data_IF_910431027400
#
_entry.id   IF_910431027400
#
_cell.length_a   1.000
_cell.length_b   1.000
_cell.length_c   1.000
_cell.angle_alpha   90.00
_cell.angle_beta   90.00
_cell.angle_gamma   90.00
#
_symmetry.space_group_name_H-M   'P 1'
#
loop_
_entity.id
_entity.type
_entity.pdbx_description
1 polymer ?
#
# COMPACT_ATOMS: atom_id res chain seq x y z
N UNK A 1 -28.02 0.86 -2.42
CA UNK A 1 -26.87 0.73 -2.40
C UNK A 1 -26.35 -0.08 -0.70
N UNK A 2 -25.43 -0.43 -1.46
CA UNK A 2 -24.76 -1.26 0.16
C UNK A 2 -23.68 -0.19 0.81
N UNK A 3 -24.02 0.16 2.29
CA UNK A 3 -22.94 0.77 2.82
C UNK A 3 -21.60 0.79 2.35
N UNK A 4 -21.09 -0.35 1.99
CA UNK A 4 -19.66 -0.63 1.09
C UNK A 4 -19.58 0.46 -0.12
N UNK A 5 -20.70 0.77 -0.86
CA UNK A 5 -20.81 1.27 -2.22
C UNK A 5 -20.54 3.18 -2.30
N UNK A 6 -21.00 3.25 -0.96
CA UNK A 6 -20.98 4.92 -0.55
C UNK A 6 -19.99 4.86 0.23
N UNK A 7 -19.16 3.71 0.79
CA UNK A 7 -17.75 4.20 1.38
C UNK A 7 -16.97 4.22 0.18
N UNK A 8 -17.21 3.43 -0.91
CA UNK A 8 -15.73 3.72 -2.24
C UNK A 8 -16.37 4.30 -2.76
N UNK A 9 -17.60 4.71 -3.21
CA UNK A 9 -17.65 6.61 -3.66
C UNK A 9 -17.60 7.49 -2.89
N UNK A 10 -17.59 7.77 -1.08
CA UNK A 10 -17.01 8.53 -0.89
C UNK A 10 -15.43 8.54 -1.12
N UNK A 11 -14.54 7.74 -1.14
CA UNK A 11 -13.26 7.41 -0.76
C UNK A 11 -12.83 8.06 -2.43
N UNK A 12 -13.77 7.92 -3.86
CA UNK A 12 -13.54 8.71 -5.36
C UNK A 12 -14.06 9.73 -5.36
N UNK A 13 -14.70 10.23 -4.48
CA UNK A 13 -14.96 12.08 -4.41
C UNK A 13 -14.28 12.95 -3.64
N UNK A 14 -13.65 12.17 -2.86
CA UNK A 14 -12.50 12.86 -2.25
C UNK A 14 -11.09 13.16 -2.75
N UNK A 15 -10.92 11.94 -3.76
CA UNK A 15 -9.39 11.63 -4.62
C UNK A 15 -9.67 12.21 -5.76
N UNK A 16 -11.20 13.09 -5.86
CA UNK A 16 -11.56 13.85 -7.10
C UNK A 16 -10.95 15.21 -6.64
N UNK A 17 -11.11 15.66 -5.14
CA UNK A 17 -10.71 16.68 -4.30
C UNK A 17 -9.38 16.51 -4.50
N UNK A 18 -8.57 15.68 -3.60
CA UNK A 18 -7.37 15.99 -3.84
C UNK A 18 -6.47 16.25 -4.87
N UNK A 19 -7.62 15.67 -5.89
CA UNK A 19 -6.05 16.11 -7.16
C UNK A 19 -6.85 17.35 -7.64
N UNK A 20 -7.56 18.20 -8.01
CA UNK A 20 -8.33 19.13 -7.77
C UNK A 20 -7.30 20.12 -7.19
N UNK A 21 -6.89 19.75 -5.68
CA UNK A 21 -6.90 21.06 -4.62
C UNK A 21 -4.89 20.86 -5.27
N UNK A 22 -4.62 19.73 -5.57
CA UNK A 22 -3.19 19.39 -6.11
C UNK A 22 -2.77 20.14 -7.34
N UNK A 23 -3.53 20.32 -8.37
CA UNK A 23 -3.77 20.75 -9.58
C UNK A 23 -3.80 22.73 -9.25
N UNK A 24 -4.60 23.06 -8.39
CA UNK A 24 -4.73 24.19 -8.21
C UNK A 24 -3.34 24.67 -7.00
N UNK A 25 -2.81 24.18 -6.46
CA UNK A 25 -1.39 24.53 -5.84
C UNK A 25 -0.36 25.07 -6.99
N UNK A 26 -0.29 24.01 -8.00
CA UNK A 26 0.36 24.24 -8.87
C UNK A 26 0.29 24.88 -9.39
N UNK A 27 -0.62 25.61 -10.02
CA UNK A 27 -1.33 26.63 -10.99
C UNK A 27 -1.11 27.70 -10.29
N UNK A 28 -1.32 28.23 -8.75
CA UNK A 28 -1.08 29.18 -8.16
C UNK A 28 0.50 29.35 -7.65
N UNK A 29 1.44 28.51 -7.98
CA UNK A 29 2.74 28.59 -8.11
C UNK A 29 3.29 28.79 -9.21
N UNK A 30 3.10 28.27 -10.32
CA UNK A 30 3.64 28.88 -11.87
C UNK A 30 2.96 30.25 -11.85
N UNK A 31 1.64 30.84 -11.01
CA UNK A 31 1.71 31.93 -11.28
C UNK A 31 2.45 33.32 -10.37
N UNK A 32 2.88 32.50 -9.36
CA UNK A 32 3.69 33.48 -8.39
C UNK A 32 5.43 33.17 -8.78
N UNK A 33 5.48 32.29 -9.91
CA UNK A 33 6.50 32.15 -10.68
C UNK A 33 7.25 32.87 -11.67
N UNK A 34 6.04 33.24 -12.22
CA UNK A 34 5.77 33.95 -13.50
C UNK A 34 7.10 35.71 -12.96
N UNK A 35 7.91 35.52 -13.71
CA UNK A 35 8.81 36.97 -13.15
C UNK A 35 8.05 38.15 -13.95
N UNK A 36 7.62 39.10 -12.94
CA UNK A 36 7.48 40.30 -13.32
C UNK A 36 7.99 41.08 -14.41
N UNK A 37 7.46 40.82 -15.16
CA UNK A 37 8.56 41.14 -16.79
C UNK A 37 6.85 42.79 -16.91
N UNK A 38 6.29 42.89 -16.04
CA UNK A 38 5.56 43.85 -16.28
C UNK A 38 5.24 44.90 -15.22
N UNK A 39 6.17 46.46 -14.75
CA UNK A 39 5.97 47.27 -14.08
C UNK A 39 6.09 47.61 -13.09
N UNK A 40 7.49 48.44 -13.38
CA UNK A 40 7.72 49.82 -12.05
C UNK A 40 6.11 50.86 -11.80
N UNK A 41 5.49 50.52 -11.10
CA UNK A 41 4.65 51.29 -10.23
C UNK A 41 4.31 50.61 -8.94
N UNK A 42 4.30 51.66 -8.09
CA UNK A 42 4.41 51.68 -6.66
C UNK A 42 2.78 51.48 -6.77
N UNK A 43 2.91 49.93 -5.90
CA UNK A 43 1.31 49.63 -5.08
C UNK A 43 1.52 48.87 -4.04
N UNK A 44 1.24 49.52 -3.10
CA UNK A 44 1.93 48.77 -1.23
C UNK A 44 0.47 47.59 -1.58
N UNK A 45 -0.11 47.38 -1.72
CA UNK A 45 -1.17 46.52 -1.79
C UNK A 45 -0.73 45.06 -2.26
N UNK A 46 -0.12 44.70 -3.38
CA UNK A 46 0.25 43.90 -4.01
C UNK A 46 1.50 42.61 -2.28
N UNK A 47 2.00 43.24 -1.56
CA UNK A 47 2.59 43.07 -0.49
C UNK A 47 2.04 42.64 0.29
N UNK A 48 0.50 42.74 0.90
CA UNK A 48 -0.44 42.51 1.48
C UNK A 48 -1.26 41.14 1.29
N UNK A 49 -1.30 40.77 -0.01
CA UNK A 49 -1.84 39.52 -0.70
C UNK A 49 -1.34 38.51 -0.56
N UNK A 50 0.31 38.63 -0.56
CA UNK A 50 1.23 37.31 -0.70
C UNK A 50 1.48 37.09 0.23
N UNK A 51 1.72 38.22 1.44
CA UNK A 51 1.92 37.75 2.88
C UNK A 51 0.55 36.93 3.36
N UNK A 52 -0.68 37.48 2.79
CA UNK A 52 -1.95 36.68 3.38
C UNK A 52 -1.77 34.57 2.85
N UNK A 53 -1.78 34.80 1.36
CA UNK A 53 -1.39 33.65 1.07
C UNK A 53 -0.64 32.79 1.84
N UNK A 54 0.85 33.33 2.18
CA UNK A 54 1.41 32.89 3.12
C UNK A 54 1.53 32.28 4.47
N UNK A 55 0.26 33.20 4.76
CA UNK A 55 -0.10 33.25 6.74
C UNK A 55 -0.98 31.85 6.64
N UNK A 56 -1.82 31.39 5.29
CA UNK A 56 -2.57 30.53 5.08
C UNK A 56 -2.18 28.91 4.92
N UNK A 57 -1.13 29.27 3.77
CA UNK A 57 -0.36 28.05 4.11
C UNK A 57 0.34 27.80 5.03
N UNK A 58 1.06 28.82 6.22
CA UNK A 58 1.68 27.89 7.78
C UNK A 58 0.80 27.85 8.22
N UNK A 59 -0.53 28.44 8.16
CA UNK A 59 -1.64 27.69 9.17
C UNK A 59 -2.00 26.32 8.51
N UNK A 60 -2.13 26.15 7.46
CA UNK A 60 -2.48 24.76 7.22
C UNK A 60 -1.17 23.79 7.50
N UNK A 61 -0.13 23.82 7.48
CA UNK A 61 0.81 23.48 8.35
C UNK A 61 1.31 22.98 9.50
N UNK A 62 1.07 23.82 10.38
CA UNK A 62 0.69 24.01 12.18
C UNK A 62 -0.82 23.17 12.21
N UNK A 63 -1.65 23.08 11.69
CA UNK A 63 -2.73 22.48 12.52
C UNK A 63 -2.50 20.51 12.04
N UNK A 64 -1.66 20.16 10.78
CA UNK A 64 -1.50 18.97 10.79
C UNK A 64 -0.45 18.35 11.58
N UNK A 65 -0.04 19.53 12.44
CA UNK A 65 1.44 18.69 13.51
C UNK A 65 0.68 18.61 14.72
N UNK A 66 -0.72 19.02 14.87
CA UNK A 66 -0.98 18.94 16.50
C UNK A 66 -2.22 17.65 16.57
N UNK A 67 -3.21 16.86 15.38
CA UNK A 67 -3.92 16.38 15.25
C UNK A 67 -3.66 14.69 15.45
N UNK A 68 -2.18 14.50 15.92
CA UNK A 68 -1.91 13.34 16.01
C UNK A 68 -1.77 12.51 17.48
N UNK A 69 -2.77 12.67 18.20
CA UNK A 69 -2.99 12.28 19.65
C UNK A 69 -3.83 10.64 19.84
N UNK A 70 -3.37 9.89 19.86
CA UNK A 70 -4.48 8.41 20.73
C UNK A 70 -5.07 7.78 19.43
N UNK A 71 -4.49 7.79 18.20
CA UNK A 71 -4.67 6.19 17.52
C UNK A 71 -3.69 5.44 17.02
N UNK A 72 -3.70 4.37 17.85
CA UNK A 72 -2.45 2.97 17.49
C UNK A 72 -2.71 2.69 15.78
N UNK A 73 -1.56 3.86 15.20
CA UNK A 73 -1.65 3.00 13.58
C UNK A 73 -0.88 1.86 13.98
N UNK A 74 -1.64 0.41 13.79
CA UNK A 74 -0.23 -0.55 12.93
C UNK A 74 0.22 -0.53 11.91
N UNK A 75 1.39 -1.41 11.95
CA UNK A 75 2.47 -1.34 10.80
C UNK A 75 1.72 -1.58 9.45
N UNK A 76 2.38 -1.58 8.74
CA UNK A 76 1.83 -2.48 7.34
C UNK A 76 1.83 -3.40 7.60
N UNK A 77 2.94 -4.20 8.32
CA UNK A 77 3.44 -5.79 8.77
C UNK A 77 2.15 -6.21 9.43
N UNK A 78 1.63 -5.27 10.34
CA UNK A 78 0.74 -6.20 11.26
C UNK A 78 -0.76 -5.82 11.18
N UNK A 79 -1.19 -4.94 10.02
CA UNK A 79 -2.50 -4.83 8.79
C UNK A 79 -2.30 -6.46 7.94
N UNK A 80 -0.72 -6.44 7.53
CA UNK A 80 -1.43 -7.60 6.75
C UNK A 80 -0.75 -9.02 7.36
N UNK A 81 -0.03 -9.27 8.69
CA UNK A 81 -0.73 -10.61 9.42
C UNK A 81 -2.05 -10.47 9.68
N UNK A 82 -3.13 -9.25 10.00
CA UNK A 82 -4.44 -9.03 10.17
C UNK A 82 -5.17 -9.98 9.37
N UNK A 83 -4.84 -9.40 8.08
CA UNK A 83 -5.23 -9.58 6.70
C UNK A 83 -5.23 -11.33 6.50
N UNK A 84 -3.76 -11.96 6.59
CA UNK A 84 -3.48 -13.33 6.31
C UNK A 84 -4.54 -14.09 7.76
N UNK A 85 -4.51 -13.92 8.94
CA UNK A 85 -5.30 -14.48 9.82
C UNK A 85 -6.76 -14.38 9.51
N UNK A 86 -7.64 -12.99 9.48
CA UNK A 86 -9.00 -13.34 8.35
C UNK A 86 -8.83 -14.02 7.10
N UNK A 87 -7.81 -14.04 6.16
CA UNK A 87 -8.35 -14.91 4.97
C UNK A 87 -8.36 -16.98 6.06
N UNK A 88 -7.09 -16.83 6.79
CA UNK A 88 -7.04 -18.50 7.54
C UNK A 88 -8.68 -18.88 8.32
N UNK A 89 -8.95 -18.04 8.68
CA UNK A 89 -10.86 -18.51 9.33
C UNK A 89 -11.61 -18.08 8.72
N UNK A 90 -11.50 -17.61 7.32
CA UNK A 90 -12.60 -17.41 6.17
C UNK A 90 -12.08 -18.78 5.63
N UNK A 91 -11.04 -19.22 5.28
CA UNK A 91 -10.74 -20.42 4.51
C UNK A 91 -11.31 -21.95 5.12
N UNK A 92 -10.90 -21.90 6.70
CA UNK A 92 -11.77 -22.78 7.82
C UNK A 92 -13.14 -22.74 7.79
N UNK A 93 -13.66 -21.66 7.94
CA UNK A 93 -15.34 -21.44 7.93
C UNK A 93 -15.66 -21.72 6.85
N UNK A 94 -14.96 -21.97 5.45
CA UNK A 94 -15.86 -22.39 4.16
C UNK A 94 -15.45 -24.09 4.08
N UNK A 95 -14.40 -24.50 4.67
CA UNK A 95 -14.16 -25.90 4.94
C UNK A 95 -15.11 -26.84 5.66
N UNK A 96 -15.78 -26.08 6.84
CA UNK A 96 -16.44 -26.03 7.77
C UNK A 96 -17.91 -26.32 7.22
N UNK A 97 -18.46 -25.56 6.55
CA UNK A 97 -19.56 -25.20 5.61
C UNK A 97 -19.62 -26.02 4.82
N UNK A 98 -18.71 -26.88 4.04
CA UNK A 98 -18.73 -28.02 2.67
C UNK A 98 -19.45 -29.48 3.97
N UNK A 99 -18.11 -29.56 4.91
CA UNK A 99 -18.87 -30.59 6.09
C UNK A 99 -20.13 -30.53 6.58
N UNK A 100 -20.98 -29.55 6.62
CA UNK A 100 -21.95 -29.41 7.17
C UNK A 100 -22.90 -29.05 6.66
N UNK A 101 -22.49 -29.02 5.36
CA UNK A 101 -23.61 -28.72 4.19
C UNK A 101 -23.70 -30.53 3.83
N UNK A 102 -23.15 -31.06 3.91
CA UNK A 102 -23.35 -32.99 3.62
C UNK A 102 -23.87 -33.53 4.93
N UNK A 103 -23.77 -32.51 5.87
CA UNK A 103 -24.82 -33.22 7.19
C UNK A 103 -26.28 -32.81 6.56
N UNK A 104 -26.43 -31.51 6.10
CA UNK A 104 -27.76 -30.70 6.34
C UNK A 104 -28.49 -31.14 5.19
N UNK A 105 -27.78 -31.61 3.87
CA UNK A 105 -28.57 -32.22 2.87
C UNK A 105 -29.67 -33.48 3.23
N UNK A 106 -29.43 -33.74 4.91
CA UNK A 106 -30.11 -34.96 4.96
C UNK A 106 -31.68 -34.25 5.85
N UNK A 107 -31.45 -32.67 5.52
CA UNK A 107 -32.52 -32.65 6.65
C UNK A 107 -33.56 -31.03 5.67
N UNK A 108 -34.16 -31.05 4.73
CA UNK A 108 -34.63 -29.96 3.58
C UNK A 108 -35.62 -29.13 4.84
N UNK A 109 -35.23 -27.64 5.08
CA UNK A 109 -36.12 -26.80 5.37
C UNK A 109 -35.69 -25.57 4.22
N UNK A 110 -36.06 -24.47 3.93
CA UNK A 110 -35.60 -23.50 3.58
C UNK A 110 -35.31 -22.07 4.09
N UNK A 111 -34.05 -21.62 4.38
CA UNK A 111 -33.80 -20.41 4.85
C UNK A 111 -34.21 -19.59 4.44
N UNK A 112 -34.70 -18.57 5.50
CA UNK A 112 -34.40 -17.08 5.21
C UNK A 112 -33.02 -16.68 5.15
N UNK A 113 -32.83 -15.31 3.97
CA UNK A 113 -31.63 -14.85 3.65
C UNK A 113 -31.14 -14.02 4.83
N UNK A 114 -30.29 -14.65 5.27
CA UNK A 114 -29.63 -13.71 6.59
C UNK A 114 -27.69 -13.53 6.36
N UNK A 115 -27.49 -12.31 6.52
CA UNK A 115 -26.21 -11.89 5.76
C UNK A 115 -25.10 -11.93 6.76
N UNK A 116 -23.82 -12.69 5.80
CA UNK A 116 -22.39 -13.10 6.51
C UNK A 116 -21.57 -11.69 5.83
N UNK A 117 -20.44 -10.88 7.16
CA UNK A 117 -19.25 -10.53 6.61
C UNK A 117 -19.32 -10.87 5.36
N UNK A 118 -19.10 -9.91 4.39
CA UNK A 118 -18.79 -10.06 2.52
C UNK A 118 -16.98 -9.80 2.90
N UNK A 119 -16.27 -10.50 1.74
CA UNK A 119 -14.40 -9.86 1.87
C UNK A 119 -14.64 -9.48 0.41
N UNK A 120 -13.81 -8.55 0.83
CA UNK A 120 -13.55 -7.88 -0.94
C UNK A 120 -12.17 -8.24 -1.18
N UNK A 121 -11.69 -8.66 -1.99
CA UNK A 121 -10.04 -9.08 -2.64
C UNK A 121 -9.92 -7.44 -3.35
N UNK A 122 -8.60 -7.05 -3.11
CA UNK A 122 -8.12 -5.84 -3.44
C UNK A 122 -7.12 -6.30 -4.59
N UNK A 123 -7.23 -6.41 -6.19
CA UNK A 123 -6.21 -7.23 -6.74
C UNK A 123 -5.41 -6.11 -7.61
N UNK A 124 -4.08 -6.81 -7.60
CA UNK A 124 -3.60 -5.62 -8.81
C UNK A 124 -3.24 -6.39 -10.01
N UNK A 125 -3.02 -6.00 -11.28
CA UNK A 125 -2.42 -6.21 -12.68
C UNK A 125 -1.98 -7.75 -12.52
N UNK A 126 -1.75 -8.56 -13.58
CA UNK A 126 -1.49 -10.38 -13.25
C UNK A 126 0.00 -9.88 -13.73
N UNK A 127 0.73 -8.58 -14.14
CA UNK A 127 2.34 -9.16 -14.22
C UNK A 127 2.84 -8.74 -12.91
N UNK A 128 2.03 -8.10 -12.44
CA UNK A 128 2.30 -8.20 -10.18
C UNK A 128 3.59 -7.14 -10.35
N UNK A 129 3.55 -6.20 -11.10
CA UNK A 129 4.77 -4.96 -11.48
C UNK A 129 4.75 -4.33 -9.49
N UNK A 130 5.79 -3.71 -9.40
CA UNK A 130 5.62 -3.27 -7.90
C UNK A 130 4.89 -2.07 -7.59
N UNK A 131 3.88 -0.84 -8.77
CA UNK A 131 2.90 -0.75 -8.31
C UNK A 131 1.66 -1.20 -8.28
N UNK A 132 0.99 -2.41 -8.97
CA UNK A 132 0.21 -3.44 -8.53
C UNK A 132 -0.22 -3.75 -7.52
N UNK A 133 1.25 -4.37 -6.81
CA UNK A 133 1.54 -4.72 -5.86
C UNK A 133 1.36 -3.82 -4.79
N UNK A 134 2.05 -2.55 -4.74
CA UNK A 134 2.17 -2.12 -3.54
C UNK A 134 0.62 -1.20 -3.58
N UNK A 135 0.17 -0.80 -4.92
CA UNK A 135 -1.34 -0.18 -5.12
C UNK A 135 -2.52 -1.28 -4.41
N UNK A 136 -2.17 -2.22 -4.67
CA UNK A 136 -3.22 -3.49 -3.51
C UNK A 136 -3.23 -3.41 -2.31
N UNK A 137 -1.67 -3.21 -1.85
CA UNK A 137 -1.38 -3.11 -0.24
C UNK A 137 -2.21 -1.57 0.14
N UNK A 138 -1.44 -0.93 -0.14
CA UNK A 138 -2.11 0.72 0.02
C UNK A 138 -3.88 0.99 -0.42
N UNK A 139 -4.18 0.14 -0.84
CA UNK A 139 -5.74 0.52 -1.18
C UNK A 139 -6.53 -0.02 0.05
N UNK A 140 -6.31 -1.54 -0.33
CA UNK A 140 -6.77 -2.32 1.15
C UNK A 140 -6.42 -1.58 2.33
N UNK A 141 -5.19 -1.32 2.92
CA UNK A 141 -5.51 -0.33 4.00
C UNK A 141 -6.51 0.57 3.93
N UNK A 142 -6.26 1.46 3.13
CA UNK A 142 -7.05 2.57 2.71
C UNK A 142 -8.45 2.17 3.31
N UNK A 143 -9.15 1.34 2.02
CA UNK A 143 -10.41 0.58 2.30
C UNK A 143 -10.95 0.17 3.94
N UNK A 144 -9.94 -0.70 4.00
CA UNK A 144 -9.84 -1.05 5.76
C UNK A 144 -10.70 0.13 6.53
N UNK A 145 -9.73 1.80 6.41
CA UNK A 145 -9.81 2.24 7.60
C UNK A 145 -11.10 3.03 7.22
N UNK A 146 -10.90 3.46 6.36
CA UNK A 146 -12.53 4.10 5.64
C UNK A 146 -13.79 3.18 6.30
N UNK A 147 -13.71 1.46 6.40
CA UNK A 147 -14.82 0.72 7.21
C UNK A 147 -14.93 0.74 8.43
N UNK A 148 -13.57 0.67 9.05
CA UNK A 148 -13.16 1.40 10.65
C UNK A 148 -14.08 2.77 10.93
N UNK A 149 -13.73 3.33 10.35
CA UNK A 149 -14.11 5.18 10.47
C UNK A 149 -15.89 5.16 10.22
N UNK A 150 -16.40 4.75 9.06
CA UNK A 150 -17.64 4.57 9.52
C UNK A 150 -18.76 3.70 10.08
N UNK A 151 -17.67 2.75 10.77
CA UNK A 151 -18.02 1.59 12.19
C UNK A 151 -18.00 2.75 12.99
N UNK A 152 -17.02 3.25 13.48
CA UNK A 152 -16.92 4.19 14.75
C UNK A 152 -18.45 5.42 14.28
N UNK A 153 -18.73 5.93 13.17
CA UNK A 153 -19.71 7.29 13.28
C UNK A 153 -21.15 6.41 13.35
N UNK A 154 -21.30 4.89 12.87
CA UNK A 154 -22.98 4.39 13.63
C UNK A 154 -22.47 3.74 14.88
N UNK A 155 -21.77 3.64 15.71
CA UNK A 155 -21.53 3.31 16.86
C UNK A 155 -22.17 4.27 17.64
N UNK A 156 -21.23 5.73 17.52
CA UNK A 156 -21.78 7.03 18.02
C UNK A 156 -23.28 7.44 17.58
N UNK A 157 -23.54 6.94 16.42
CA UNK A 157 -25.17 7.31 16.33
C UNK A 157 -26.46 6.09 16.87
N UNK A 158 -26.12 5.04 16.99
CA UNK A 158 -26.47 3.97 17.68
C UNK A 158 -26.69 4.10 19.39
N UNK A 159 -25.61 4.90 20.14
CA UNK A 159 -25.68 5.23 21.25
C UNK A 159 -26.96 6.71 21.60
N UNK A 160 -26.92 7.57 20.82
CA UNK A 160 -28.01 8.13 20.61
C UNK A 160 -29.42 8.03 20.36
N UNK A 161 -29.25 6.61 19.31
CA UNK A 161 -30.65 5.88 19.45
C UNK A 161 -31.32 4.79 20.27
N UNK A 162 -30.41 4.50 20.92
CA UNK A 162 -30.57 3.69 22.32
C UNK A 162 -31.37 4.37 23.48
N UNK A 163 -31.40 5.50 23.68
CA UNK A 163 -32.43 5.81 24.07
C UNK A 163 -33.86 6.23 23.83
N UNK A 164 -34.32 5.53 22.30
CA UNK A 164 -35.83 5.25 21.73
C UNK A 164 -36.06 4.16 21.31
N UNK A 165 -35.20 3.27 20.89
CA UNK A 165 -35.67 1.78 20.44
C UNK A 165 -34.90 1.09 19.90
N UNK A 166 -34.13 -0.40 20.63
CA UNK A 166 -33.37 -1.06 19.92
C UNK A 166 -34.76 -2.11 19.48
N UNK A 167 -34.07 -2.30 17.92
CA UNK A 167 -33.85 -3.71 17.02
C UNK A 167 -33.63 -2.87 15.87
N UNK A 168 -32.93 -2.47 15.47
CA UNK A 168 -32.35 -2.63 13.75
C UNK A 168 -31.25 -2.61 13.36
N UNK A 169 -30.98 -3.46 12.47
CA UNK A 169 -30.01 -4.26 12.32
C UNK A 169 -28.36 -3.75 12.06
N UNK A 170 -27.43 -4.71 12.83
CA UNK A 170 -25.65 -4.27 12.46
C UNK A 170 -25.77 -4.50 10.76
N UNK A 171 -25.88 -3.55 10.07
CA UNK A 171 -25.06 -4.37 8.70
C UNK A 171 -23.50 -4.19 9.14
N UNK A 172 -22.96 -5.55 8.57
CA UNK A 172 -21.83 -5.88 8.85
C UNK A 172 -20.62 -5.10 7.10
N UNK A 173 -19.84 -4.72 7.44
CA UNK A 173 -18.81 -4.05 6.34
C UNK A 173 -17.79 -5.06 6.26
N UNK A 174 -17.52 -5.61 4.07
CA UNK A 174 -16.95 -6.25 4.49
C UNK A 174 -15.64 -5.71 4.94
N UNK A 175 -14.49 -7.44 5.21
CA UNK A 175 -12.81 -7.10 5.48
C UNK A 175 -12.19 -6.93 3.66
N UNK A 176 -11.47 -6.46 3.62
CA UNK A 176 -10.23 -5.68 2.50
C UNK A 176 -9.24 -6.52 2.42
N UNK A 177 -8.80 -7.64 1.92
CA UNK A 177 -7.77 -8.26 1.70
C UNK A 177 -6.46 -8.13 0.34
N UNK A 178 -5.79 -7.68 0.33
CA UNK A 178 -4.77 -7.61 -0.79
C UNK A 178 -4.41 -8.85 -1.76
N UNK A 179 -4.42 -8.73 -2.60
CA UNK A 179 -4.73 -10.03 -3.39
C UNK A 179 -3.51 -9.78 -4.56
N UNK A 180 -2.02 -10.25 -4.80
CA UNK A 180 -0.99 -10.38 -5.62
C UNK A 180 -1.38 -11.67 -6.49
N UNK A 181 -2.08 -11.26 -7.93
CA UNK A 181 -2.04 -11.82 -8.67
C UNK A 181 -1.02 -12.18 -9.61
N UNK A 182 -0.49 -13.22 -8.83
CA UNK A 182 0.79 -13.89 -9.81
C UNK A 182 0.38 -15.48 -10.02
N UNK A 183 1.25 -15.94 -11.08
CA UNK A 183 1.35 -17.17 -11.45
C UNK A 183 1.87 -18.21 -9.95
N UNK A 184 1.31 -19.09 -9.85
CA UNK A 184 2.15 -20.07 -9.13
C UNK A 184 3.41 -20.12 -8.49
N UNK A 185 4.43 -20.24 -10.49
CA UNK A 185 5.52 -20.87 -10.87
C UNK A 185 6.45 -19.27 -10.41
N UNK A 186 5.89 -17.83 -10.36
CA UNK A 186 6.27 -16.43 -10.55
C UNK A 186 6.35 -16.30 -8.87
N UNK A 187 5.36 -17.16 -8.06
CA UNK A 187 4.79 -16.95 -6.42
C UNK A 187 6.20 -17.72 -5.73
N UNK A 188 6.23 -18.80 -6.33
CA UNK A 188 7.13 -19.94 -6.07
C UNK A 188 8.52 -19.39 -6.18
N UNK A 189 8.86 -18.68 -6.97
CA UNK A 189 10.34 -18.07 -7.56
C UNK A 189 10.51 -17.08 -6.74
N UNK A 190 9.75 -15.97 -6.34
CA UNK A 190 9.77 -14.99 -5.42
C UNK A 190 9.65 -15.88 -3.57
N UNK A 191 9.29 -16.74 -2.96
CA UNK A 191 9.00 -17.68 -1.82
C UNK A 191 9.76 -18.49 -1.17
N UNK A 192 11.18 -18.49 -2.04
CA UNK A 192 12.08 -19.42 -1.55
C UNK A 192 12.72 -18.53 -0.28
N UNK A 193 12.91 -17.10 -0.51
CA UNK A 193 12.96 -16.78 0.87
C UNK A 193 12.34 -16.20 2.01
N UNK A 194 11.08 -16.90 1.96
CA UNK A 194 9.96 -16.46 3.07
C UNK A 194 9.41 -18.21 3.62
N UNK A 195 10.36 -18.97 3.20
CA UNK A 195 9.99 -20.49 3.71
C UNK A 195 10.87 -20.50 4.93
N UNK A 196 11.71 -19.74 5.25
CA UNK A 196 12.40 -19.89 6.24
C UNK A 196 11.73 -19.16 7.50
N UNK A 197 11.40 -18.16 7.08
CA UNK A 197 10.37 -17.28 8.12
C UNK A 197 8.98 -18.14 8.41
N UNK A 198 8.14 -18.47 7.42
CA UNK A 198 7.04 -19.69 7.82
C UNK A 198 7.26 -20.60 8.60
N UNK A 199 8.69 -21.27 8.71
CA UNK A 199 8.81 -22.12 10.15
C UNK A 199 8.71 -21.20 11.47
N UNK A 200 8.87 -20.29 11.64
CA UNK A 200 8.94 -19.60 13.00
C UNK A 200 7.73 -19.71 13.44
N UNK A 201 6.85 -18.85 12.43
CA UNK A 201 5.58 -18.31 12.66
C UNK A 201 4.47 -19.54 12.64
N UNK A 202 4.93 -20.66 12.04
CA UNK A 202 4.25 -21.95 12.55
C UNK A 202 4.44 -22.15 14.17
N UNK A 203 5.27 -22.21 14.61
CA UNK A 203 5.62 -22.51 15.97
C UNK A 203 4.72 -21.62 17.05
N UNK A 204 4.70 -20.25 16.64
CA UNK A 204 3.52 -19.25 17.34
C UNK A 204 2.51 -19.58 17.15
N UNK A 205 1.81 -20.07 16.06
CA UNK A 205 0.33 -19.72 15.71
C UNK A 205 0.01 -21.43 16.13
N UNK A 206 0.68 -22.82 16.54
CA UNK A 206 0.83 -24.04 17.49
C UNK A 206 0.31 -23.15 18.67
N UNK A 207 0.44 -22.14 19.12
CA UNK A 207 0.26 -21.55 20.52
C UNK A 207 -1.17 -21.13 20.35
N UNK A 208 -1.33 -20.46 19.92
CA UNK A 208 -2.50 -19.71 19.41
C UNK A 208 -3.64 -20.44 19.54
N UNK A 209 -3.58 -21.37 19.02
CA UNK A 209 -4.52 -22.52 18.05
C UNK A 209 -4.95 -23.06 19.27
N UNK A 210 -4.17 -23.43 20.25
CA UNK A 210 -4.72 -24.28 21.86
C UNK A 210 -5.65 -22.99 22.68
N UNK A 211 -5.39 -21.99 22.28
CA UNK A 211 -6.22 -20.68 23.39
C UNK A 211 -7.27 -20.63 22.62
N UNK A 212 -7.75 -20.38 21.29
CA UNK A 212 -9.04 -20.19 20.37
C UNK A 212 -9.83 -21.64 20.94
N UNK A 213 -9.27 -22.56 20.68
CA UNK A 213 -10.01 -23.88 21.24
C UNK A 213 -10.77 -23.72 21.99
N UNK A 214 -10.16 -22.76 23.27
CA UNK A 214 -11.02 -22.80 24.32
C UNK A 214 -12.53 -21.76 24.06
N UNK A 215 -12.22 -21.04 23.53
CA UNK A 215 -13.38 -19.81 23.00
C UNK A 215 -14.45 -20.36 22.23
N UNK A 216 -13.79 -21.35 21.02
CA UNK A 216 -14.96 -21.88 20.48
C UNK A 216 -16.21 -23.04 21.01
N UNK A 217 -16.08 -22.83 22.05
CA UNK A 217 -16.97 -24.13 22.72
C UNK A 217 -18.76 -23.55 23.02
N UNK A 218 -18.37 -22.23 22.78
CA UNK A 218 -19.54 -21.24 22.59
C UNK A 218 -20.09 -20.52 21.99
N UNK A 219 -19.95 -20.70 20.59
CA UNK A 219 -20.68 -20.20 19.65
C UNK A 219 -20.79 -20.88 18.11
N UNK A 220 -21.93 -21.82 18.62
CA UNK A 220 -22.54 -22.69 17.37
C UNK A 220 -23.31 -22.16 16.96
N UNK A 221 -23.25 -20.91 15.86
CA UNK A 221 -24.69 -20.79 15.11
C UNK A 221 -24.42 -20.64 14.13
N UNK A 222 -25.44 -21.59 12.77
CA UNK A 222 -25.31 -21.40 11.24
C UNK A 222 -24.31 -21.41 10.69
N UNK A 223 -23.36 -21.72 9.77
CA UNK A 223 -22.72 -21.78 8.84
C UNK A 223 -23.21 -20.85 7.43
N UNK A 224 -23.16 -19.53 6.95
CA UNK A 224 -23.62 -19.26 6.22
C UNK A 224 -22.88 -18.95 5.10
N UNK A 225 -23.56 -18.37 4.05
CA UNK A 225 -22.87 -18.13 2.50
C UNK A 225 -22.33 -17.14 2.05
N UNK A 226 -21.45 -16.31 2.09
CA UNK A 226 -20.47 -15.43 2.29
C UNK A 226 -20.50 -14.53 0.87
N UNK A 227 -20.25 -13.41 0.63
CA UNK A 227 -20.36 -12.67 -1.01
C UNK A 227 -18.92 -12.47 -1.04
N UNK A 228 -18.46 -12.61 -1.99
CA UNK A 228 -17.31 -12.05 -2.45
C UNK A 228 -16.96 -10.79 -3.64
N UNK A 229 -16.16 -10.10 -3.57
CA UNK A 229 -16.22 -8.72 -3.73
C UNK A 229 -14.88 -8.80 -4.37
N UNK A 230 -14.98 -7.67 -5.25
CA UNK A 230 -13.12 -7.30 -5.94
C UNK A 230 -13.59 -5.78 -6.23
N UNK A 231 -11.91 -5.33 -5.71
CA UNK A 231 -11.51 -4.04 -5.94
C UNK A 231 -10.42 -4.21 -6.60
N UNK A 232 -10.24 -3.91 -8.19
CA UNK A 232 -9.24 -3.35 -9.31
C UNK A 232 -8.18 -2.00 -8.82
N UNK A 233 -7.23 -2.53 -8.72
CA UNK A 233 -5.99 -1.32 -8.66
C UNK A 233 -4.87 -1.51 -10.18
N UNK A 234 -4.58 -0.53 -11.13
CA UNK A 234 -3.57 -0.49 -11.97
C UNK A 234 -3.74 -2.01 -12.76
N UNK A 235 -4.93 -1.72 -12.96
CA UNK A 235 -5.91 -2.45 -14.20
C UNK A 235 -7.30 -2.36 -14.08
N UNK A 236 -8.28 -2.04 -15.15
CA UNK A 236 -9.25 -2.25 -15.57
C UNK A 236 -9.68 -3.15 -16.41
N UNK A 237 -8.85 -4.04 -16.76
CA UNK A 237 -9.28 -5.14 -17.99
C UNK A 237 -9.12 -6.73 -17.74
N UNK A 238 -10.40 -7.29 -17.69
CA UNK A 238 -10.51 -8.18 -16.67
C UNK A 238 -10.61 -9.62 -18.21
N UNK A 239 -9.56 -9.97 -18.48
CA UNK A 239 -9.22 -11.11 -19.36
C UNK A 239 -9.54 -12.81 -18.49
N UNK A 240 -9.76 -13.04 -19.74
CA UNK A 240 -9.90 -15.13 -19.95
C UNK A 240 -10.99 -14.79 -18.45
N UNK A 241 -10.54 -16.07 -17.37
CA UNK A 241 -11.51 -16.61 -16.50
C UNK A 241 -11.95 -15.28 -15.41
N UNK A 242 -10.99 -14.42 -15.50
CA UNK A 242 -11.50 -13.22 -14.72
C UNK A 242 -12.50 -12.14 -14.95
N UNK A 243 -13.78 -12.52 -16.35
CA UNK A 243 -14.70 -12.21 -16.66
C UNK A 243 -15.73 -12.71 -15.92
N UNK A 244 -15.63 -13.44 -15.36
CA UNK A 244 -16.25 -13.81 -14.29
C UNK A 244 -16.53 -12.39 -12.79
N UNK A 245 -15.75 -12.08 -12.57
CA UNK A 245 -15.59 -11.02 -11.83
C UNK A 245 -16.63 -10.06 -12.07
N UNK A 246 -16.53 -9.62 -12.93
CA UNK A 246 -16.88 -8.31 -13.50
C UNK A 246 -18.24 -7.85 -13.30
N UNK A 247 -19.40 -8.46 -13.12
CA UNK A 247 -20.36 -7.98 -11.98
C UNK A 247 -20.02 -8.15 -10.25
N UNK A 248 -18.87 -8.86 -9.59
CA UNK A 248 -18.47 -8.59 -8.61
C UNK A 248 -17.60 -7.58 -8.21
N UNK A 249 -17.08 -6.54 -9.62
CA UNK A 249 -16.14 -5.44 -9.17
C UNK A 249 -17.08 -4.54 -8.26
N UNK A 250 -16.33 -4.08 -7.37
CA UNK A 250 -17.09 -2.88 -6.99
C UNK A 250 -16.45 -1.65 -6.54
N UNK A 251 -15.48 -1.83 -7.36
CA UNK A 251 -14.06 -0.50 -7.00
C UNK A 251 -12.97 -0.77 -8.18
N UNK A 252 -12.85 0.22 -8.75
CA UNK A 252 -11.45 0.51 -9.91
C UNK A 252 -10.23 1.59 -9.10
N UNK A 253 -9.73 1.73 -9.24
CA UNK A 253 -8.40 2.62 -9.22
C UNK A 253 -7.21 2.50 -9.94
N UNK A 254 -7.20 3.28 -10.91
CA UNK A 254 -6.36 3.05 -12.27
C UNK A 254 -5.97 4.21 -12.89
N UNK A 255 -4.71 4.23 -13.50
CA UNK A 255 -4.05 4.89 -14.56
C UNK A 255 -3.61 4.61 -15.71
N UNK A 256 -4.27 3.63 -16.54
CA UNK A 256 -4.37 3.16 -17.46
C UNK A 256 -5.50 3.79 -18.28
N UNK A 257 -5.46 4.01 -19.35
CA UNK A 257 -6.60 3.80 -20.28
C UNK A 257 -7.82 3.09 -19.91
N UNK A 258 -8.97 3.27 -20.12
CA UNK A 258 -10.48 3.07 -19.61
C UNK A 258 -10.72 2.08 -20.71
N UNK A 259 -10.81 0.72 -20.34
CA UNK A 259 -11.26 -0.35 -21.77
C UNK A 259 -12.53 -0.45 -21.44
N UNK A 260 -13.29 0.09 -20.84
CA UNK A 260 -14.90 0.14 -20.68
C UNK A 260 -15.56 -0.87 -20.33
N UNK A 261 -14.44 -2.18 -19.83
CA UNK A 261 -15.07 -3.49 -19.21
C UNK A 261 -15.69 -3.79 -17.97
N UNK A 262 -15.48 -2.75 -17.29
CA UNK A 262 -16.17 -2.86 -15.86
C UNK A 262 -17.75 -2.69 -15.96
N UNK A 263 -18.39 -2.92 -15.52
CA UNK A 263 -19.98 -2.82 -15.16
C UNK A 263 -20.11 -1.63 -14.84
N UNK A 264 -21.13 -0.86 -14.63
CA UNK A 264 -21.79 0.82 -14.25
C UNK A 264 -21.89 0.74 -12.96
N UNK A 265 -22.21 -0.54 -12.60
CA UNK A 265 -22.11 -0.43 -10.97
C UNK A 265 -21.13 -0.42 -9.98
N UNK A 266 -19.81 -0.66 -10.68
CA UNK A 266 -18.23 -0.63 -10.27
C UNK A 266 -18.22 0.98 -10.07
N UNK A 267 -17.73 1.14 -8.85
CA UNK A 267 -17.16 2.70 -8.47
C UNK A 267 -15.60 2.77 -9.09
N UNK A 268 -15.54 3.40 -10.52
CA UNK A 268 -14.30 3.49 -11.27
C UNK A 268 -13.68 5.46 -11.29
N UNK A 269 -12.56 5.19 -10.60
CA UNK A 269 -11.69 6.62 -10.71
C UNK A 269 -10.45 5.64 -11.77
N UNK A 270 -10.42 5.86 -13.23
CA UNK A 270 -9.67 5.83 -13.95
C UNK A 270 -9.06 7.01 -14.44
N UNK A 271 -8.30 7.65 -14.15
CA UNK A 271 -7.62 9.10 -14.81
C UNK A 271 -6.89 9.25 -16.04
N UNK A 272 -7.18 7.61 -16.73
CA UNK A 272 -6.24 7.52 -18.14
C UNK A 272 -4.68 7.95 -17.73
N UNK A 273 -3.54 7.67 -18.82
CA UNK A 273 -2.26 7.45 -18.45
C UNK A 273 -1.72 9.08 -18.50
N UNK A 274 -2.62 9.90 -17.88
CA UNK A 274 -1.99 11.51 -17.02
C UNK A 274 -0.90 10.91 -15.69
N UNK A 275 -1.72 10.36 -15.25
CA UNK A 275 -0.85 9.83 -13.88
C UNK A 275 0.14 8.81 -14.12
N UNK A 276 1.57 8.82 -13.34
CA UNK A 276 3.01 7.79 -13.75
C UNK A 276 2.59 6.89 -13.13
N UNK A 277 1.96 6.57 -11.78
CA UNK A 277 1.97 5.55 -11.11
C UNK A 277 0.51 5.28 -10.11
N UNK A 278 -0.19 4.21 -10.50
CA UNK A 278 -1.19 3.78 -9.52
C UNK A 278 -1.00 4.30 -7.88
N UNK A 279 0.13 3.61 -7.40
CA UNK A 279 0.36 4.19 -5.93
C UNK A 279 0.11 5.44 -5.98
N UNK A 280 0.45 6.39 -6.58
CA UNK A 280 0.21 8.12 -6.18
C UNK A 280 -1.33 7.94 -6.06
N UNK A 281 -2.27 7.31 -6.89
CA UNK A 281 -3.82 7.64 -6.84
C UNK A 281 -4.12 7.07 -5.27
N UNK A 282 -3.13 5.67 -4.67
CA UNK A 282 -3.74 5.45 -3.96
C UNK A 282 -3.38 6.36 -2.77
N UNK A 283 -1.80 7.15 -2.79
CA UNK A 283 -1.27 7.62 -1.87
C UNK A 283 -2.25 9.04 -1.22
N UNK A 284 -2.75 9.82 -2.32
CA UNK A 284 -4.12 10.47 -2.38
C UNK A 284 -5.27 10.69 -1.92
N UNK A 285 -5.33 9.17 -2.23
CA UNK A 285 -6.84 8.76 -1.61
C UNK A 285 -6.43 8.10 -0.14
N UNK A 286 -5.55 8.17 0.51
CA UNK A 286 -4.75 7.70 2.34
C UNK A 286 -5.04 9.13 2.12
N UNK A 287 -4.64 10.24 2.15
CA UNK A 287 -4.90 11.39 2.12
C UNK A 287 -5.45 12.34 2.30
N UNK A 288 -6.65 11.81 1.46
CA UNK A 288 -8.15 12.29 1.86
C UNK A 288 -8.93 11.81 2.86
N UNK A 289 -8.62 10.68 2.80
CA UNK A 289 -9.22 9.75 4.36
C UNK A 289 -8.36 10.03 6.01
N UNK A 290 -7.66 10.72 5.75
CA UNK A 290 -6.85 11.28 6.49
C UNK A 290 -7.68 12.51 7.18
N UNK A 291 -7.46 13.32 5.93
CA UNK A 291 -7.78 14.59 6.41
C UNK A 291 -9.42 14.95 6.95
N UNK A 292 -10.50 13.78 6.67
CA UNK A 292 -11.76 14.00 6.55
C UNK A 292 -12.05 12.96 8.45
N UNK A 293 -10.93 12.41 7.77
CA UNK A 293 -11.10 11.13 9.55
C UNK A 293 -10.44 11.90 10.60
N UNK A 294 -9.78 12.57 10.00
CA UNK A 294 -8.88 13.29 11.46
C UNK A 294 -7.43 11.70 11.96
N UNK A 295 -7.43 11.52 11.50
CA UNK A 295 -6.78 10.17 11.21
C UNK A 295 -5.39 10.28 11.11
N UNK A 296 -4.63 9.33 11.98
CA UNK A 296 -2.97 9.50 11.68
C UNK A 296 -2.90 9.36 10.35
N UNK A 297 -1.65 9.62 9.82
CA UNK A 297 -0.84 9.34 8.90
C UNK A 297 -0.83 8.30 8.12
N UNK A 298 -0.22 7.27 7.26
CA UNK A 298 -0.09 5.99 7.09
C UNK A 298 1.33 5.84 7.80
N UNK A 299 1.23 4.31 8.15
CA UNK A 299 2.34 4.17 8.61
C UNK A 299 3.34 4.26 7.91
N UNK A 300 4.61 4.36 8.71
CA UNK A 300 5.95 5.16 7.75
C UNK A 300 6.38 3.79 6.59
N UNK A 301 6.25 2.59 7.07
CA UNK A 301 6.72 1.41 6.26
C UNK A 301 5.79 1.26 5.17
N UNK A 302 4.31 1.89 4.98
CA UNK A 302 3.20 1.78 3.65
C UNK A 302 3.49 2.65 3.12
N UNK A 303 3.89 4.18 3.80
CA UNK A 303 4.38 5.08 2.98
C UNK A 303 5.86 5.12 2.33
N UNK A 304 6.80 4.07 2.72
CA UNK A 304 7.65 3.77 2.03
C UNK A 304 7.92 2.87 0.56
N UNK A 305 6.73 1.64 1.31
CA UNK A 305 6.07 1.01 -0.17
C UNK A 305 5.68 1.91 -1.41
N UNK A 306 4.67 2.79 -0.87
CA UNK A 306 4.31 3.33 -1.80
C UNK A 306 4.80 4.59 -2.34
N UNK A 307 5.99 5.29 -2.12
CA UNK A 307 6.82 6.23 -2.75
C UNK A 307 7.80 5.48 -3.37
N UNK A 308 8.42 4.18 -3.48
CA UNK A 308 9.06 3.22 -3.55
C UNK A 308 8.41 2.98 -5.19
N UNK A 309 7.32 3.07 -5.23
CA UNK A 309 6.58 2.57 -6.43
C UNK A 309 6.25 3.48 -7.11
N UNK A 310 6.20 4.75 -6.61
CA UNK A 310 6.07 6.34 -7.64
C UNK A 310 7.26 6.36 -8.61
N UNK A 311 8.27 6.02 -7.18
CA UNK A 311 9.46 6.66 -7.57
C UNK A 311 9.93 5.46 -8.86
N UNK A 312 9.39 4.28 -9.04
CA UNK A 312 10.11 3.44 -10.41
C UNK A 312 9.29 3.87 -11.28
N UNK A 313 8.09 4.26 -11.29
CA UNK A 313 7.56 4.30 -12.59
C UNK A 313 7.41 5.71 -13.39
N UNK A 314 7.18 6.75 -12.21
CA UNK A 314 7.59 8.09 -12.51
C UNK A 314 9.21 8.43 -12.76
N UNK A 315 10.05 7.58 -12.70
CA UNK A 315 11.46 8.04 -12.73
C UNK A 315 11.95 8.74 -11.39
N UNK A 316 11.42 8.65 -10.39
CA UNK A 316 11.68 9.68 -9.62
C UNK A 316 11.20 11.07 -9.89
N UNK A 317 10.25 11.04 -10.67
CA UNK A 317 9.58 12.60 -11.06
C UNK A 317 10.70 13.38 -11.76
N UNK A 318 11.68 12.63 -12.85
CA UNK A 318 12.53 13.91 -13.42
C UNK A 318 11.85 14.93 -14.38
N UNK A 319 12.70 15.90 -13.97
CA UNK A 319 11.41 17.27 -15.01
C UNK A 319 11.53 16.85 -16.38
N UNK A 320 12.20 16.59 -16.76
CA UNK A 320 12.62 16.31 -18.55
C UNK A 320 11.71 15.25 -18.67
N UNK A 321 10.91 14.35 -17.94
CA UNK A 321 9.69 13.49 -18.44
C UNK A 321 8.38 13.89 -17.84
N UNK A 322 8.22 14.95 -17.21
CA UNK A 322 7.05 15.82 -16.97
C UNK A 322 6.06 15.67 -18.08
N UNK A 323 4.76 15.17 -17.57
CA UNK A 323 3.73 14.91 -19.37
C UNK A 323 3.71 13.80 -19.99
N UNK A 324 5.07 13.24 -19.85
CA UNK A 324 5.23 12.00 -20.69
C UNK A 324 4.97 10.47 -19.22
N UNK A 325 5.39 11.02 -18.31
CA UNK A 325 5.94 9.37 -17.21
C UNK A 325 5.09 9.93 -15.60
N UNK A 326 4.98 11.32 -15.87
CA UNK A 326 4.28 11.49 -14.68
C UNK A 326 3.86 12.95 -14.77
N UNK A 327 2.95 13.52 -13.78
CA UNK A 327 2.33 15.13 -13.85
C UNK A 327 2.36 15.43 -11.78
N UNK A 328 1.67 16.55 -12.00
CA UNK A 328 1.59 17.19 -10.33
C UNK A 328 0.98 16.50 -9.40
N UNK A 329 -0.43 15.54 -10.02
CA UNK A 329 -0.74 14.55 -8.94
C UNK A 329 0.65 13.33 -7.97
N UNK A 330 1.43 12.71 -9.07
CA UNK A 330 2.39 12.05 -9.20
C UNK A 330 3.70 12.99 -7.75
N UNK A 331 4.05 13.62 -8.30
CA UNK A 331 4.65 15.10 -7.89
C UNK A 331 4.06 15.51 -6.33
N UNK A 332 2.91 15.48 -5.76
CA UNK A 332 2.23 16.36 -5.03
C UNK A 332 1.76 14.85 -3.77
N UNK A 333 1.48 13.54 -4.44
CA UNK A 333 1.52 12.44 -3.90
C UNK A 333 3.10 11.95 -3.19
N UNK A 334 4.04 12.44 -4.07
CA UNK A 334 5.55 12.41 -3.40
C UNK A 334 6.06 13.21 -2.52
N UNK A 335 5.65 13.82 -2.63
CA UNK A 335 5.99 15.31 -1.76
C UNK A 335 5.33 15.01 -0.27
N UNK A 336 4.39 14.58 -0.32
CA UNK A 336 3.21 14.20 1.13
C UNK A 336 3.90 13.37 1.66
N UNK A 337 4.30 11.77 1.18
CA UNK A 337 5.09 11.04 1.35
C UNK A 337 6.55 10.92 1.75
N UNK A 338 7.25 12.08 1.77
CA UNK A 338 8.48 12.32 2.04
C UNK A 338 8.52 12.66 3.06
N UNK A 339 7.25 13.82 3.09
CA UNK A 339 7.13 14.48 4.59
C UNK A 339 6.75 13.66 5.68
N UNK A 340 5.96 12.55 5.69
CA UNK A 340 5.55 11.31 6.63
C UNK A 340 7.32 10.39 6.91
N UNK A 341 7.58 10.33 5.68
CA UNK A 341 8.92 9.95 6.11
C UNK A 341 10.06 10.46 6.28
N UNK A 342 10.04 12.05 6.27
CA UNK A 342 10.81 13.03 6.72
C UNK A 342 11.93 12.79 6.42
N UNK A 343 11.85 12.45 4.54
CA UNK A 343 13.27 12.63 3.63
C UNK A 343 12.72 13.87 2.74
N UNK A 344 14.60 14.35 2.43
CA UNK A 344 14.83 15.09 1.69
C UNK A 344 14.30 14.95 0.24
N UNK A 345 14.46 16.07 -0.59
CA UNK A 345 14.65 15.28 -2.00
C UNK A 345 16.27 14.78 -2.03
N UNK A 346 17.09 15.63 -1.48
CA UNK A 346 18.82 15.03 -1.83
C UNK A 346 18.65 13.81 -1.13
N UNK A 347 17.90 13.23 -0.11
CA UNK A 347 17.61 11.60 0.21
C UNK A 347 16.85 10.52 -0.63
N UNK A 348 15.92 10.95 -1.37
CA UNK A 348 15.24 10.43 -2.70
C UNK A 348 16.68 9.94 -3.63
N UNK A 349 16.90 11.32 -3.97
CA UNK A 349 18.55 11.02 -4.96
C UNK A 349 19.54 9.76 -4.69
N UNK A 350 19.70 9.91 -3.38
CA UNK A 350 20.50 8.46 -3.03
C UNK A 350 19.68 7.25 -3.21
N UNK A 351 18.77 7.14 -2.46
CA UNK A 351 17.45 6.39 -2.66
C UNK A 351 17.53 5.68 -4.42
N UNK A 352 16.89 6.60 -5.11
CA UNK A 352 16.78 6.56 -6.46
C UNK A 352 18.39 5.79 -7.25
N UNK A 353 19.30 6.29 -6.61
CA UNK A 353 20.58 6.22 -7.22
C UNK A 353 20.93 4.53 -6.75
N UNK A 354 20.50 4.24 -5.77
CA UNK A 354 20.35 3.23 -4.93
C UNK A 354 19.97 2.06 -6.03
N UNK A 355 18.60 2.45 -6.30
CA UNK A 355 17.28 1.81 -7.01
C UNK A 355 18.00 1.74 -8.36
N UNK A 356 18.95 2.33 -9.04
CA UNK A 356 19.29 2.15 -10.18
C UNK A 356 20.27 1.38 -10.59
N UNK A 357 21.41 1.55 -9.49
CA UNK A 357 22.71 0.53 -9.52
C UNK A 357 21.87 -0.80 -9.15
N UNK A 358 20.81 -1.00 -8.15
CA UNK A 358 20.25 -2.34 -8.21
C UNK A 358 20.16 -3.32 -9.14
N UNK A 359 18.70 -1.86 -9.80
CA UNK A 359 18.00 -2.88 -10.64
C UNK A 359 18.36 -3.54 -11.56
N UNK A 360 19.99 -2.87 -11.95
CA UNK A 360 20.49 -3.70 -13.02
C UNK A 360 22.00 -4.53 -12.79
N UNK A 361 22.23 -4.78 -11.19
CA UNK A 361 22.65 -5.40 -10.66
C UNK A 361 22.37 -6.41 -9.54
N UNK A 362 21.80 -7.58 -10.37
CA UNK A 362 21.54 -9.11 -10.20
C UNK A 362 22.15 -9.97 -8.87
N UNK A 363 23.44 -9.36 -8.84
CA UNK A 363 24.40 -10.18 -7.78
C UNK A 363 24.66 -9.29 -6.23
N UNK A 364 24.22 -7.93 -6.40
CA UNK A 364 23.82 -6.97 -5.13
C UNK A 364 22.68 -7.01 -4.94
N UNK A 365 21.61 -7.35 -5.70
CA UNK A 365 20.04 -7.48 -5.56
C UNK A 365 20.12 -8.84 -4.23
N UNK A 366 20.74 -9.69 -4.59
CA UNK A 366 21.01 -11.34 -3.89
C UNK A 366 21.66 -11.06 -2.76
N UNK A 367 22.68 -10.33 -2.87
CA UNK A 367 23.74 -10.13 -1.63
C UNK A 367 22.76 -9.63 -0.56
N UNK A 368 22.13 -8.57 -1.05
CA UNK A 368 21.17 -8.02 -0.31
C UNK A 368 19.80 -9.01 0.86
N UNK A 369 19.05 -9.56 -0.37
CA UNK A 369 18.58 -10.53 0.18
C UNK A 369 19.09 -11.33 1.14
N UNK A 370 20.36 -11.67 0.93
CA UNK A 370 21.01 -12.83 2.06
C UNK A 370 21.48 -12.15 3.34
N UNK A 371 22.14 -10.25 3.17
CA UNK A 371 22.14 -9.81 4.30
C UNK A 371 20.78 -9.10 5.09
N UNK A 372 19.67 -9.28 4.41
CA UNK A 372 18.35 -9.09 5.10
C UNK A 372 18.06 -10.06 5.73
N UNK A 373 18.08 -11.55 5.36
CA UNK A 373 18.38 -12.76 6.45
C UNK A 373 18.99 -13.06 7.61
N UNK A 374 19.92 -12.34 7.45
CA UNK A 374 20.87 -12.09 8.98
C UNK A 374 20.64 -11.37 10.28
N UNK A 375 19.03 -10.65 9.75
CA UNK A 375 18.20 -9.80 11.02
C UNK A 375 18.15 -8.49 10.79
N UNK A 376 18.98 -7.76 9.40
CA UNK A 376 18.20 -6.75 8.96
C UNK A 376 16.75 -6.30 8.33
N UNK A 377 16.23 -5.92 8.93
CA UNK A 377 14.28 -5.52 8.45
C UNK A 377 14.62 -4.75 6.97
N UNK A 378 15.04 -5.37 6.46
CA UNK A 378 14.92 -4.57 4.72
C UNK A 378 13.67 -5.27 4.26
N UNK A 379 13.06 -4.17 4.16
CA UNK A 379 11.56 -4.63 3.00
C UNK A 379 12.24 -4.45 1.49
N UNK A 380 12.44 -5.84 1.01
CA UNK A 380 12.21 -6.09 -0.35
C UNK A 380 11.09 -6.55 -0.69
N UNK A 381 10.20 -5.56 -1.86
CA UNK A 381 9.45 -5.97 -2.69
C UNK A 381 10.27 -6.27 -4.01
N UNK A 382 10.47 -7.86 -4.59
CA UNK A 382 10.68 -8.20 -6.04
C UNK A 382 9.68 -8.27 -6.95
N UNK A 383 9.58 -7.15 -7.90
CA UNK A 383 8.91 -7.41 -9.01
C UNK A 383 9.43 -8.30 -10.17
N UNK A 384 9.38 -9.67 -10.60
CA UNK A 384 9.64 -9.92 -11.36
C UNK A 384 8.80 -9.92 -12.83
N UNK A 385 8.53 -9.56 -13.49
CA UNK A 385 7.61 -9.79 -15.06
C UNK A 385 8.88 -10.42 -16.11
N UNK A 386 8.20 -11.28 -16.42
CA UNK A 386 8.56 -12.12 -18.05
C UNK A 386 7.94 -11.24 -19.11
N UNK A 387 9.01 -10.95 -19.56
CA UNK A 387 8.85 -10.61 -20.95
C UNK A 387 8.22 -12.10 -22.43
N UNK A 388 6.99 -11.79 -22.63
CA UNK A 388 6.58 -12.47 -23.38
C UNK A 388 7.59 -12.02 -24.88
N UNK A 389 8.52 -12.59 -25.78
CA UNK A 389 8.85 -13.11 -26.86
C UNK A 389 9.69 -13.34 -26.72
N UNK A 390 10.41 -14.78 -26.77
CA UNK A 390 11.60 -14.89 -27.76
C UNK A 390 13.50 -15.22 -26.96
N UNK A 391 13.52 -14.04 -26.00
CA UNK A 391 15.14 -13.83 -25.36
C UNK A 391 15.16 -14.51 -23.98
N UNK A 392 15.99 -14.94 -23.28
CA UNK A 392 16.51 -15.28 -22.44
C UNK A 392 16.38 -14.61 -21.57
N UNK A 393 15.85 -12.66 -21.39
CA UNK A 393 15.98 -11.98 -20.79
C UNK A 393 14.96 -11.78 -19.89
N UNK A 394 15.01 -12.29 -18.10
CA UNK A 394 13.94 -11.27 -17.65
C UNK A 394 14.49 -10.01 -17.05
N UNK A 395 13.76 -9.43 -17.29
CA UNK A 395 13.58 -7.82 -17.04
C UNK A 395 12.98 -7.45 -15.50
N UNK A 396 13.80 -7.45 -14.35
CA UNK A 396 13.88 -7.75 -12.75
C UNK A 396 13.71 -5.88 -12.78
N UNK A 397 12.47 -6.19 -11.78
CA UNK A 397 12.36 -4.49 -11.58
C UNK A 397 12.03 -4.74 -9.83
N UNK A 398 13.37 -4.29 -9.35
CA UNK A 398 13.45 -4.47 -7.90
C UNK A 398 12.97 -3.16 -7.22
N UNK A 399 12.33 -3.43 -6.05
CA UNK A 399 12.23 -2.20 -5.28
C UNK A 399 12.79 -3.04 -3.80
N UNK A 400 13.54 -1.95 -3.35
CA UNK A 400 14.58 -2.35 -2.35
C UNK A 400 14.06 -1.23 -1.78
N UNK A 401 13.47 -1.37 -0.42
CA UNK A 401 12.79 -0.11 0.28
C UNK A 401 13.32 -0.89 1.75
N UNK A 402 15.06 0.30 2.54
CA UNK A 402 15.22 -0.09 3.63
C UNK A 402 14.60 0.60 4.39
N UNK A 403 13.80 0.61 5.42
CA UNK A 403 13.34 1.30 6.60
C UNK A 403 14.27 0.91 7.78
N UNK A 404 15.13 1.66 8.35
CA UNK A 404 15.58 1.44 9.44
C UNK A 404 15.15 2.81 10.41
N UNK A 405 14.79 2.25 11.23
CA UNK A 405 14.78 3.12 12.67
C UNK A 405 16.50 3.10 13.10
N UNK A 406 16.55 3.85 13.76
CA UNK A 406 17.48 4.48 14.63
C UNK A 406 19.29 4.96 13.47
N UNK A 407 19.27 5.85 14.47
CA UNK A 407 20.71 6.41 13.52
C UNK A 407 22.32 5.64 13.60
N UNK A 408 22.67 4.71 14.07
CA UNK A 408 23.58 4.03 14.66
C UNK A 408 23.18 3.24 12.77
N UNK A 409 22.02 2.81 12.28
CA UNK A 409 21.82 1.50 11.31
C UNK A 409 22.47 2.78 9.65
N UNK A 410 21.97 3.96 9.26
CA UNK A 410 22.00 4.57 8.46
C UNK A 410 23.73 4.56 8.21
N UNK A 411 24.48 4.61 9.20
CA UNK A 411 26.04 4.89 9.47
C UNK A 411 26.74 3.85 8.72
N UNK A 412 25.91 2.31 9.49
CA UNK A 412 26.14 1.35 8.43
C UNK A 412 25.85 1.01 7.33
N UNK A 413 24.91 1.67 6.90
CA UNK A 413 24.44 1.56 5.18
C UNK A 413 25.35 2.44 4.48
N UNK A 414 25.56 4.02 4.96
CA UNK A 414 26.97 4.77 4.18
C UNK A 414 28.51 4.17 4.34
N UNK A 415 28.58 2.97 5.74
CA UNK A 415 30.06 2.46 5.87
C UNK A 415 29.74 1.89 4.42
N UNK A 416 28.40 0.77 4.15
CA UNK A 416 28.33 -0.10 3.07
C UNK A 416 29.06 0.41 2.06
N UNK A 417 27.88 1.49 1.49
CA UNK A 417 28.07 2.13 0.02
C UNK A 417 29.16 2.75 0.06
N UNK A 418 30.11 3.31 1.00
CA UNK A 418 31.43 4.06 0.68
C UNK A 418 32.43 2.70 0.59
N UNK A 419 32.03 1.14 1.02
CA UNK A 419 32.67 0.11 0.64
C UNK A 419 32.82 -0.09 -0.91
N UNK A 420 31.16 -0.29 -1.05
CA UNK A 420 31.21 -0.73 -2.42
C UNK A 420 32.10 0.65 -3.61
N UNK A 421 31.86 1.53 -3.13
CA UNK A 421 32.81 3.20 -3.79
C UNK A 421 34.35 2.36 -4.09
N UNK A 422 34.48 1.84 -3.02
CA UNK A 422 36.45 1.44 -3.32
C UNK A 422 36.59 0.40 -3.67
N UNK A 423 35.21 -0.03 -4.97
CA UNK A 423 35.82 -1.34 -5.94
C UNK A 423 36.18 -0.41 -7.58
N UNK A 424 37.55 -0.09 -7.82
CA UNK A 424 37.78 0.71 -8.92
C UNK A 424 37.70 -0.49 -9.80
N UNK A 425 36.96 0.30 -11.50
CA UNK A 425 36.84 -0.62 -12.40
C UNK A 425 38.07 -1.26 -13.33
N UNK A 426 38.12 -2.69 -12.55
CA UNK A 426 39.36 -3.18 -13.58
C UNK A 426 40.16 -4.37 -12.51
N UNK A 427 40.24 -4.22 -10.78
CA UNK A 427 40.63 -5.32 -10.63
C UNK A 427 40.30 -6.89 -10.86
N UNK A 428 40.58 -8.01 -11.60
CA UNK A 428 40.43 -9.52 -11.24
C UNK A 428 40.23 -9.56 -9.70
N UNK A 429 39.22 -9.78 -9.13
CA UNK A 429 39.25 -10.80 -8.06
C UNK A 429 40.24 -12.09 -8.19
N UNK A 430 41.29 -12.11 -8.07
CA UNK A 430 41.86 -13.46 -7.63
C UNK A 430 41.61 -14.03 -6.22
N UNK A 431 41.38 -15.17 -7.23
CA UNK A 431 40.86 -16.56 -6.21
C UNK A 431 41.24 -16.70 -4.80
N UNK A 432 42.63 -16.70 -4.95
CA UNK A 432 43.05 -17.43 -3.54
C UNK A 432 43.85 -16.79 -2.77
N UNK A 433 42.87 -16.31 -2.23
CA UNK A 433 42.94 -15.74 -0.43
C UNK A 433 42.37 -16.30 0.49
N UNK A 434 42.62 -17.48 0.66
CA UNK A 434 42.59 -18.25 2.25
C UNK A 434 42.65 -16.87 3.06
N UNK A 435 41.39 -16.55 3.74
CA UNK A 435 41.30 -15.64 4.97
C UNK A 435 41.10 -17.10 5.45
N UNK A 436 41.56 -16.94 6.92
CA UNK A 436 41.76 -17.63 8.04
C UNK A 436 40.32 -16.73 8.65
N UNK A 437 39.39 -17.07 9.17
CA UNK A 437 38.11 -16.48 10.18
C UNK A 437 38.82 -16.71 11.44
N UNK A 438 39.12 -15.29 12.12
CA UNK A 438 39.97 -15.64 13.55
C UNK A 438 38.26 -14.79 14.23
N UNK A 439 38.41 -15.49 15.25
CA UNK A 439 37.29 -16.29 16.12
C UNK A 439 37.12 -14.67 16.62
N UNK A 440 35.40 -14.82 17.38
CA UNK A 440 34.53 -14.35 17.62
C UNK A 440 35.41 -14.11 19.21
N UNK A 441 35.63 -12.73 19.95
CA UNK A 441 36.23 -11.98 20.95
C UNK A 441 34.66 -11.06 21.25
N UNK A 442 34.34 -11.39 22.18
CA UNK A 442 32.93 -11.33 23.30
C UNK A 442 32.98 -9.93 23.37
N UNK A 443 32.33 -8.64 23.95
CA UNK A 443 31.49 -8.49 24.55
C UNK A 443 30.27 -7.80 25.38
N UNK A 444 29.65 -7.62 25.68
CA UNK A 444 28.02 -7.45 26.35
C UNK A 444 28.55 -5.99 27.11
N UNK A 445 27.85 -4.70 26.87
CA UNK A 445 27.10 -4.25 28.31
C UNK A 445 25.95 -3.73 28.36
N UNK A 446 25.16 -3.80 29.14
CA UNK A 446 24.04 -3.16 29.34
C UNK A 446 23.99 -1.45 29.72
N UNK A 447 23.32 -0.43 29.13
CA UNK A 447 22.16 0.41 29.91
C UNK A 447 21.59 0.72 28.96
#
# INVERSE_FOLDING_TARGET
MSLLQAAVEKAHLLLEREEELVLQQEAAAAAAAAPDAAVAADDDNAVEAAAALAAAAAANAAADKNAAAAWPSPSAAAFLVSCSQRLQLAAAAAAAADTAAAAAAAAAAQPKEEDVGNIAFVVGNSSTDLDSTVAAIGYAFCMETCRLLQQQQQQQQQQQQQQQQQQQQRVCLPAFLPFVDCSPEDFRSKLQVLQQQQQLQQQQQLQQQQQLQQQQQQQQGGSKKGCVCFCLVDHNNLEGDRRLWQEKVISCLDHHEDKQQLTTNACKYITGPRVGSCASLVALALRAVQRLGGLPPPPRDLAALLIGAIITDTVACKPELRGVRWNEVDKGAMDWLLNILGWSYEGLAIVRRGFEILRFDIQKQLALADAAASGLQLYVLLSLNPKKENNQQMERQLAILAVASEDERLEAARGFITRCNNIQEGEEVNSNLSRKLLEPLLAFCFQ
#
